data_IF_244534339143
#
_entry.id   IF_244534339143
#
_cell.length_a   1.000
_cell.length_b   1.000
_cell.length_c   1.000
_cell.angle_alpha   90.00
_cell.angle_beta   90.00
_cell.angle_gamma   90.00
#
_symmetry.space_group_name_H-M   'P 1'
#
loop_
_entity.id
_entity.type
_entity.pdbx_description
1 polymer ?
#
# COMPACT_ATOMS: atom_id res chain seq x y z
N UNK A 1 -7.59 23.25 13.38
CA UNK A 1 -9.07 22.08 13.47
C UNK A 1 -8.35 21.27 14.20
N UNK A 2 -9.03 20.59 14.96
CA UNK A 2 -8.61 19.07 15.65
C UNK A 2 -8.32 17.77 14.26
N UNK A 3 -7.33 17.39 14.32
CA UNK A 3 -7.40 16.13 13.09
C UNK A 3 -8.01 15.05 13.65
N UNK A 4 -8.89 14.87 12.70
CA UNK A 4 -9.94 13.16 12.72
C UNK A 4 -9.29 12.46 13.67
N UNK A 5 -10.06 11.86 14.58
CA UNK A 5 -9.42 10.24 15.21
C UNK A 5 -10.17 9.08 14.38
N UNK A 6 -9.29 8.34 14.59
CA UNK A 6 -9.86 6.85 13.92
C UNK A 6 -11.49 6.32 14.60
N UNK A 7 -12.19 5.76 13.61
CA UNK A 7 -13.57 5.12 14.26
C UNK A 7 -12.65 3.75 14.90
N UNK A 8 -13.05 3.90 16.27
CA UNK A 8 -12.37 2.56 16.78
C UNK A 8 -14.03 1.29 16.80
N UNK A 9 -14.67 1.83 16.29
CA UNK A 9 -15.82 1.24 16.18
C UNK A 9 -15.57 -0.45 15.25
N UNK A 10 -14.75 0.07 14.17
CA UNK A 10 -13.91 -0.83 13.38
C UNK A 10 -13.18 -1.52 13.80
N UNK A 11 -12.75 -1.80 15.35
CA UNK A 11 -11.79 -2.55 15.92
C UNK A 11 -12.56 -3.79 16.77
N UNK A 12 -11.62 -5.18 16.71
CA UNK A 12 -10.63 -5.03 15.71
C UNK A 12 -11.69 -5.47 13.99
N UNK A 13 -10.64 -6.02 13.66
CA UNK A 13 -10.68 -5.57 11.75
C UNK A 13 -11.54 -6.84 11.50
N UNK A 14 -12.61 -6.46 10.90
CA UNK A 14 -13.66 -8.18 10.75
C UNK A 14 -13.36 -8.82 9.72
N UNK A 15 -12.69 -7.93 8.41
CA UNK A 15 -12.51 -8.78 7.06
C UNK A 15 -10.92 -9.07 6.97
N UNK A 16 -10.55 -9.95 8.41
CA UNK A 16 -8.73 -10.04 8.04
C UNK A 16 -8.52 -11.35 6.95
N UNK A 17 -9.48 -11.89 6.79
CA UNK A 17 -9.02 -13.41 5.86
C UNK A 17 -9.24 -12.71 4.02
N UNK A 18 -10.31 -11.81 4.00
CA UNK A 18 -10.37 -10.91 2.76
C UNK A 18 -9.04 -10.27 2.08
N UNK A 19 -8.61 -9.56 3.60
CA UNK A 19 -7.25 -8.81 3.69
C UNK A 19 -6.06 -9.94 2.97
N UNK A 20 -6.16 -11.17 3.64
CA UNK A 20 -5.10 -11.25 3.26
C UNK A 20 -5.16 -12.59 1.96
N UNK A 21 -6.74 -12.93 1.49
CA UNK A 21 -6.70 -13.39 0.55
C UNK A 21 -6.41 -12.76 -0.96
N UNK A 22 -6.20 -11.13 -0.68
CA UNK A 22 -6.07 -10.30 -1.72
C UNK A 22 -4.59 -10.02 -1.51
N UNK A 23 -3.88 -10.02 -0.25
CA UNK A 23 -2.38 -9.64 -0.33
C UNK A 23 -1.84 -9.70 -0.24
N UNK A 24 -1.76 -11.74 -0.30
CA UNK A 24 -0.50 -12.96 -0.58
C UNK A 24 -0.50 -13.08 -1.86
N UNK A 25 -1.29 -13.49 -3.01
CA UNK A 25 -1.28 -12.94 -4.26
C UNK A 25 -0.74 -12.12 -4.74
N UNK A 26 -1.11 -11.14 -4.94
CA UNK A 26 -0.56 -9.63 -5.18
C UNK A 26 1.23 -9.66 -4.29
N UNK A 27 1.59 -10.01 -3.56
CA UNK A 27 3.15 -10.31 -2.81
C UNK A 27 3.63 -10.90 -3.60
N UNK A 28 3.00 -12.06 -3.94
CA UNK A 28 3.53 -13.53 -5.15
C UNK A 28 3.74 -12.76 -6.17
N UNK A 29 2.97 -12.30 -6.80
CA UNK A 29 2.99 -11.31 -8.16
C UNK A 29 4.44 -10.92 -8.00
N UNK A 30 4.60 -10.03 -6.70
CA UNK A 30 5.81 -9.21 -6.98
C UNK A 30 7.13 -10.02 -6.65
N UNK A 31 6.68 -10.76 -5.93
CA UNK A 31 7.94 -11.88 -5.93
C UNK A 31 8.52 -12.37 -7.15
N UNK A 32 7.59 -13.00 -7.64
CA UNK A 32 7.66 -13.51 -9.10
C UNK A 32 8.55 -12.25 -9.93
N UNK A 33 7.63 -11.13 -10.33
CA UNK A 33 8.18 -9.80 -10.87
C UNK A 33 9.74 -10.00 -10.71
N UNK A 34 10.18 -9.49 -9.06
CA UNK A 34 11.63 -9.29 -8.65
C UNK A 34 12.23 -10.75 -9.35
N UNK A 35 12.32 -11.72 -9.23
CA UNK A 35 12.78 -12.97 -9.38
C UNK A 35 12.97 -12.95 -10.99
N UNK A 36 12.17 -12.47 -11.98
CA UNK A 36 12.21 -12.38 -13.49
C UNK A 36 13.12 -11.08 -13.63
N UNK A 37 13.23 -10.04 -12.87
CA UNK A 37 13.73 -9.48 -12.94
C UNK A 37 15.52 -9.37 -13.15
N UNK A 38 15.77 -10.52 -12.33
CA UNK A 38 16.87 -11.03 -11.83
C UNK A 38 17.86 -11.38 -12.98
N UNK A 39 16.68 -12.04 -13.25
CA UNK A 39 17.44 -13.20 -14.93
C UNK A 39 18.08 -11.65 -15.82
N UNK A 40 17.57 -10.92 -16.01
CA UNK A 40 17.76 -9.70 -16.58
C UNK A 40 19.01 -8.68 -16.26
N UNK A 41 18.76 -8.40 -14.87
CA UNK A 41 19.99 -7.49 -14.51
C UNK A 41 19.37 -7.39 -12.91
N UNK A 42 20.72 -7.97 -12.10
CA UNK A 42 20.14 -7.86 -10.91
C UNK A 42 19.82 -6.22 -10.09
N UNK A 43 20.57 -5.22 -10.61
CA UNK A 43 20.28 -3.59 -10.83
C UNK A 43 18.66 -3.42 -10.96
N UNK A 44 18.14 -4.11 -11.67
CA UNK A 44 16.78 -4.06 -11.80
C UNK A 44 16.13 -4.32 -10.87
N UNK A 45 16.40 -6.42 -10.46
CA UNK A 45 15.56 -6.52 -9.16
C UNK A 45 15.80 -5.18 -8.14
N UNK A 46 17.04 -4.98 -7.41
CA UNK A 46 17.34 -3.97 -6.64
C UNK A 46 16.55 -2.58 -6.84
N UNK A 47 16.63 -2.13 -8.24
CA UNK A 47 15.54 -0.71 -8.36
C UNK A 47 13.89 -1.01 -7.97
N UNK A 48 12.98 -2.45 -8.01
CA UNK A 48 12.11 -2.85 -8.02
C UNK A 48 12.11 -2.70 -6.42
N UNK A 49 12.44 -3.75 -5.88
CA UNK A 49 13.18 -4.07 -4.18
C UNK A 49 12.93 -2.37 -3.66
N UNK A 50 13.71 -1.70 -4.12
CA UNK A 50 13.83 0.00 -3.52
C UNK A 50 12.31 0.66 -3.72
N UNK A 51 11.81 0.34 -4.72
CA UNK A 51 10.11 0.95 -4.63
C UNK A 51 9.63 0.48 -3.94
N UNK A 52 9.32 -0.89 -3.81
CA UNK A 52 8.93 -1.71 -2.02
C UNK A 52 9.01 -1.20 -1.15
N UNK A 53 10.47 -1.02 -0.42
CA UNK A 53 10.69 -0.38 0.34
C UNK A 53 10.34 0.90 0.96
N UNK A 54 10.40 1.66 -0.17
CA UNK A 54 10.26 3.24 -0.30
C UNK A 54 9.08 2.95 0.05
N UNK A 55 8.14 2.67 -0.50
CA UNK A 55 6.76 2.56 -0.30
C UNK A 55 6.14 2.26 1.13
N UNK A 56 6.89 1.07 0.91
CA UNK A 56 6.60 0.28 2.77
C UNK A 56 7.09 1.47 3.76
N UNK A 57 8.11 2.28 3.78
CA UNK A 57 8.54 2.70 4.84
C UNK A 57 8.10 4.27 5.35
N UNK A 58 7.78 5.02 3.52
CA UNK A 58 6.73 6.46 3.88
C UNK A 58 5.61 6.05 4.40
N UNK A 59 5.04 4.90 3.78
CA UNK A 59 3.69 4.72 4.57
C UNK A 59 3.57 4.05 5.45
N UNK A 60 4.77 3.18 6.73
CA UNK A 60 4.60 3.42 8.04
C UNK A 60 4.49 4.58 8.78
N UNK A 61 5.04 5.83 8.24
CA UNK A 61 4.96 7.10 9.02
C UNK A 61 3.50 7.26 8.64
N UNK A 62 2.75 7.33 7.98
CA UNK A 62 1.13 7.81 7.80
C UNK A 62 0.11 7.19 8.15
N UNK A 63 0.46 5.80 8.91
CA UNK A 63 0.15 4.94 9.43
C UNK A 63 0.24 5.45 10.83
N UNK A 64 1.59 5.49 11.47
CA UNK A 64 1.59 6.19 12.67
C UNK A 64 0.79 7.39 12.81
N UNK A 65 0.92 8.38 11.93
CA UNK A 65 0.22 9.56 11.50
C UNK A 65 -1.11 9.86 12.43
N UNK A 66 -1.70 8.56 11.87
CA UNK A 66 -2.86 8.64 11.27
C UNK A 66 -3.49 7.42 13.11
N UNK A 67 -2.67 7.82 14.07
CA UNK A 67 -2.79 6.37 15.09
C UNK A 67 -3.54 5.56 14.67
N UNK A 68 -3.58 4.64 13.48
CA UNK A 68 -3.61 3.69 12.92
C UNK A 68 -3.86 2.43 13.94
N UNK A 69 -5.08 2.03 14.38
CA UNK A 69 -5.08 0.66 15.41
C UNK A 69 -4.98 -0.64 14.84
N UNK A 70 -4.30 -0.35 13.72
CA UNK A 70 -3.98 -1.65 12.84
C UNK A 70 -2.25 -2.04 12.94
N UNK A 71 -1.56 -1.05 13.51
CA UNK A 71 -0.30 -1.07 13.36
C UNK A 71 0.45 -2.53 14.34
N UNK A 72 1.56 -2.95 13.38
CA UNK A 72 2.09 -4.57 13.62
C UNK A 72 0.88 -5.91 12.95
N UNK A 73 -0.07 -5.05 12.46
CA UNK A 73 -0.77 -6.42 11.99
C UNK A 73 -1.31 -6.03 10.57
N UNK A 74 -2.50 -5.09 10.13
CA UNK A 74 -2.24 -4.95 9.02
C UNK A 74 -3.04 -3.55 9.08
N UNK A 75 -1.76 -3.20 7.64
CA UNK A 75 -2.42 -1.91 7.57
C UNK A 75 -2.62 -1.40 6.08
N UNK A 76 -3.77 -1.11 6.09
CA UNK A 76 -4.52 -0.96 4.61
C UNK A 76 -4.02 0.18 3.40
N UNK A 77 -3.24 0.99 4.16
CA UNK A 77 -2.82 2.32 3.07
C UNK A 77 -1.72 1.68 2.41
N UNK A 78 -1.40 1.97 1.21
CA UNK A 78 -1.11 2.06 -0.43
C UNK A 78 -1.57 0.73 -0.36
N UNK A 79 -2.74 0.08 0.06
CA UNK A 79 -3.60 -0.86 -1.02
C UNK A 79 -2.79 -2.05 0.32
N UNK A 80 -3.00 -1.99 1.31
CA UNK A 80 -2.36 -3.49 1.94
C UNK A 80 -1.06 -3.96 2.27
N UNK A 81 -0.11 -2.98 1.40
CA UNK A 81 1.24 -3.64 1.00
C UNK A 81 1.96 -3.94 2.52
N UNK A 82 2.22 -5.03 2.62
CA UNK A 82 3.05 -5.34 3.94
C UNK A 82 4.95 -4.65 3.62
N UNK A 83 5.42 -4.94 4.23
CA UNK A 83 5.44 -4.74 5.95
C UNK A 83 4.95 -3.35 6.35
N UNK A 84 4.85 -2.66 5.60
CA UNK A 84 4.28 -0.84 6.04
C UNK A 84 4.05 -0.90 7.76
N UNK A 85 3.13 -2.10 8.10
CA UNK A 85 2.33 -2.31 9.42
C UNK A 85 3.73 -2.44 10.56
N UNK A 86 4.45 -3.42 9.72
CA UNK A 86 5.47 -4.24 10.95
C UNK A 86 6.38 -2.79 10.77
N UNK A 87 6.79 -2.00 9.87
CA UNK A 87 7.81 -0.85 10.00
C UNK A 87 7.36 0.00 10.76
N UNK A 88 5.67 0.31 11.53
CA UNK A 88 5.37 0.96 11.86
C UNK A 88 5.21 0.78 13.06
N UNK A 89 4.81 -0.78 13.77
CA UNK A 89 5.30 -0.95 14.91
C UNK A 89 6.66 -0.63 15.51
N UNK A 90 7.60 -1.46 14.68
CA UNK A 90 8.90 -1.03 15.64
C UNK A 90 9.61 0.18 15.28
N UNK A 91 8.83 1.18 14.30
CA UNK A 91 9.71 2.30 14.15
C UNK A 91 8.58 3.51 15.20
N UNK A 92 7.63 3.36 15.79
CA UNK A 92 6.80 4.41 15.42
C UNK A 92 5.67 3.32 16.98
N UNK A 93 5.88 2.58 17.05
CA UNK A 93 5.19 2.15 18.21
C UNK A 93 5.13 2.42 19.83
N UNK A 94 6.18 2.63 20.36
CA UNK A 94 6.31 3.66 21.23
C UNK A 94 6.94 4.75 21.49
N UNK A 95 7.06 5.44 19.82
CA UNK A 95 7.49 6.96 20.09
C UNK A 95 6.42 8.21 19.83
N UNK A 96 6.66 9.58 20.34
CA UNK A 96 6.47 10.17 19.77
C UNK A 96 6.69 10.96 18.77
N UNK A 97 5.57 11.01 17.23
CA UNK A 97 6.08 11.31 16.46
C UNK A 97 5.47 12.53 16.23
N UNK A 98 6.47 13.87 15.31
CA UNK A 98 6.00 14.83 15.14
C UNK A 98 5.29 15.09 13.97
N UNK A 99 3.92 15.03 14.54
CA UNK A 99 2.87 15.03 12.77
C UNK A 99 2.92 16.55 12.78
N UNK A 100 2.78 16.43 11.41
CA UNK A 100 2.89 18.07 10.48
C UNK A 100 1.99 17.77 9.31
N UNK A 101 0.66 18.41 8.81
CA UNK A 101 0.21 18.00 7.72
C UNK A 101 0.99 17.79 6.65
N UNK A 102 1.85 19.39 6.46
CA UNK A 102 3.39 18.80 5.18
C UNK A 102 4.16 17.41 5.20
N UNK A 103 4.27 16.77 6.12
CA UNK A 103 4.73 16.22 6.15
C UNK A 103 4.06 14.84 6.28
N UNK A 104 3.28 14.08 6.02
CA UNK A 104 1.96 13.29 6.17
C UNK A 104 1.87 13.32 4.38
N UNK A 105 1.22 14.35 3.72
CA UNK A 105 1.17 14.67 2.46
C UNK A 105 2.46 14.39 1.57
N UNK A 106 3.68 14.79 2.62
CA UNK A 106 4.81 14.50 1.02
C UNK A 106 5.20 13.00 1.14
N UNK A 107 5.19 12.28 2.48
CA UNK A 107 5.60 10.46 2.72
C UNK A 107 4.20 10.08 2.35
N UNK A 108 3.41 10.57 1.84
CA UNK A 108 1.87 9.92 1.58
C UNK A 108 2.55 9.85 -0.28
N UNK A 109 2.88 10.91 -0.78
CA UNK A 109 3.29 11.49 -2.20
C UNK A 109 4.15 10.35 -2.58
N UNK A 110 5.65 10.60 -1.80
CA UNK A 110 6.61 9.62 -1.99
C UNK A 110 5.74 7.91 -1.85
N UNK A 111 5.49 7.76 -1.35
CA UNK A 111 4.68 6.40 -0.96
C UNK A 111 3.75 5.70 -2.60
N UNK A 112 3.27 6.60 -2.93
CA UNK A 112 1.95 6.48 -4.00
C UNK A 112 3.62 6.76 -5.01
N UNK A 113 4.09 7.60 -5.17
CA UNK A 113 5.14 7.54 -6.32
C UNK A 113 6.07 5.95 -6.25
N UNK A 114 6.30 5.65 -5.28
CA UNK A 114 7.22 4.52 -4.97
C UNK A 114 6.35 3.37 -5.54
N UNK A 115 4.73 3.02 -5.11
CA UNK A 115 3.72 2.13 -5.73
C UNK A 115 3.75 2.33 -7.35
N UNK A 116 3.54 3.73 -8.27
CA UNK A 116 3.59 3.95 -9.44
C UNK A 116 4.94 3.51 -9.56
N UNK A 117 5.94 3.42 -9.49
CA UNK A 117 7.50 2.41 -9.76
C UNK A 117 7.35 1.14 -9.59
N UNK A 118 6.45 0.84 -8.85
CA UNK A 118 6.20 -0.72 -9.24
C UNK A 118 5.42 -1.02 -9.82
N UNK A 119 4.23 -0.53 -10.21
CA UNK A 119 3.43 -0.99 -11.06
C UNK A 119 4.19 -0.55 -12.77
N UNK A 120 4.79 0.27 -12.99
CA UNK A 120 5.71 0.74 -14.21
C UNK A 120 6.88 0.10 -14.53
N UNK A 121 7.56 0.37 -13.24
CA UNK A 121 9.06 -0.17 -14.14
C UNK A 121 9.26 -1.32 -14.67
N UNK A 122 8.66 -2.64 -14.16
CA UNK A 122 8.55 -3.88 -14.80
C UNK A 122 8.26 -3.98 -16.23
N UNK A 123 7.26 -3.19 -16.19
CA UNK A 123 6.25 -3.24 -17.68
C UNK A 123 7.23 -3.61 -19.26
N UNK A 124 7.94 -2.57 -19.20
CA UNK A 124 9.45 -3.11 -20.21
C UNK A 124 9.67 -4.40 -20.40
N UNK A 125 10.10 -4.81 -19.58
CA UNK A 125 10.71 -6.01 -19.19
C UNK A 125 9.82 -7.07 -19.40
N UNK A 126 8.90 -7.02 -18.60
CA UNK A 126 7.33 -8.22 -18.83
C UNK A 126 7.02 -8.28 -20.14
N UNK A 127 6.99 -6.67 -21.14
CA UNK A 127 6.53 -7.04 -22.12
C UNK A 127 7.48 -7.59 -23.06
N UNK A 128 8.49 -8.12 -22.91
CA UNK A 128 9.58 -9.28 -23.77
C UNK A 128 9.45 -10.48 -23.31
N UNK A 129 8.30 -10.86 -22.21
CA UNK A 129 7.62 -12.24 -22.70
C UNK A 129 6.32 -12.10 -23.70
N UNK A 130 5.71 -11.24 -23.61
CA UNK A 130 4.64 -10.95 -24.88
C UNK A 130 3.58 -9.47 -24.08
N UNK A 131 3.41 -8.68 -25.12
CA UNK A 131 2.41 -7.88 -24.98
C UNK A 131 1.31 -7.80 -23.94
N UNK A 132 1.30 -9.02 -23.73
CA UNK A 132 -0.03 -9.63 -22.95
C UNK A 132 0.11 -9.96 -21.75
N UNK A 133 1.33 -10.40 -21.46
CA UNK A 133 2.26 -10.66 -19.61
C UNK A 133 2.07 -8.89 -18.90
N UNK A 134 2.33 -7.64 -19.81
CA UNK A 134 2.54 -6.15 -19.94
C UNK A 134 0.98 -5.81 -19.30
N UNK A 135 0.39 -6.07 -20.48
CA UNK A 135 -1.21 -5.71 -20.09
C UNK A 135 -1.20 -6.29 -18.46
N UNK A 136 -1.83 -7.83 -18.17
CA UNK A 136 -2.15 -8.86 -17.58
C UNK A 136 -1.26 -8.13 -16.20
N UNK A 137 -0.28 -7.72 -16.29
CA UNK A 137 0.39 -6.99 -15.08
C UNK A 137 0.04 -6.10 -14.48
N UNK A 138 -0.01 -5.18 -15.66
CA UNK A 138 -1.04 -3.36 -14.83
C UNK A 138 -2.42 -3.71 -14.31
N UNK A 139 -3.34 -4.78 -15.46
CA UNK A 139 -4.47 -4.86 -14.95
C UNK A 139 -4.40 -5.68 -13.67
N UNK A 140 -3.72 -6.92 -13.56
CA UNK A 140 -3.12 -7.18 -12.46
C UNK A 140 -3.23 -5.97 -11.12
N UNK A 141 -2.91 -4.96 -11.23
CA UNK A 141 -2.38 -3.59 -10.01
C UNK A 141 -3.55 -3.01 -10.16
N UNK A 142 -4.49 -2.93 -11.07
CA UNK A 142 -5.41 -1.92 -10.98
C UNK A 142 -6.64 -2.65 -10.35
N UNK A 143 -6.50 -3.53 -10.66
CA UNK A 143 -7.62 -4.51 -10.40
C UNK A 143 -8.11 -4.83 -8.71
N UNK A 144 -6.66 -5.19 -8.13
CA UNK A 144 -5.77 -5.40 -6.98
C UNK A 144 -6.41 -3.54 -6.37
N UNK A 145 -6.27 -2.76 -6.88
CA UNK A 145 -6.06 -1.47 -5.88
C UNK A 145 -7.84 -1.26 -6.46
N UNK A 146 -8.55 -1.20 -6.88
CA UNK A 146 -9.77 -1.28 -7.20
C UNK A 146 -10.65 -2.35 -6.05
N UNK A 147 -10.43 -3.71 -6.23
CA UNK A 147 -10.69 -4.62 -5.38
C UNK A 147 -10.67 -4.06 -3.79
N UNK A 148 -9.52 -3.94 -3.72
CA UNK A 148 -9.02 -3.72 -2.37
C UNK A 148 -9.47 -2.00 -1.51
N UNK A 149 -9.69 -0.86 -2.52
CA UNK A 149 -10.45 0.14 -2.60
C UNK A 149 -12.00 -0.12 -1.78
N UNK A 150 -12.56 -0.66 -2.76
CA UNK A 150 -14.13 -0.96 -2.44
C UNK A 150 -14.70 -1.85 -1.34
N UNK A 151 -13.71 -3.17 -0.86
CA UNK A 151 -13.83 -4.26 0.01
C UNK A 151 -13.09 -4.14 1.09
N UNK A 152 -11.95 -3.29 1.18
CA UNK A 152 -10.64 -3.54 2.33
C UNK A 152 -10.96 -2.13 3.06
N UNK A 153 -11.24 -1.03 2.31
CA UNK A 153 -10.89 0.43 2.75
C UNK A 153 -12.18 0.81 3.27
N UNK A 154 -13.51 0.67 3.30
CA UNK A 154 -14.75 0.94 3.87
C UNK A 154 -15.17 0.54 5.05
N UNK A 155 -14.25 -0.38 5.16
CA UNK A 155 -14.32 -0.92 7.37
C UNK A 155 -13.22 -1.01 7.82
N UNK A 156 -12.24 0.07 7.44
CA UNK A 156 -11.15 0.39 7.97
C UNK A 156 -11.23 1.44 8.71
N UNK A 157 -11.14 1.29 10.22
CA UNK A 157 -10.33 2.44 11.37
C UNK A 157 -9.97 4.03 10.96
N UNK A 158 -9.66 4.25 9.61
CA UNK A 158 -8.82 5.46 9.25
C UNK A 158 -9.49 5.81 8.13
N UNK A 159 -10.38 5.07 7.60
CA UNK A 159 -11.28 5.67 6.59
C UNK A 159 -11.86 6.57 5.69
N UNK A 160 -11.79 7.23 6.85
CA UNK A 160 -12.23 8.88 7.12
C UNK A 160 -11.43 9.65 6.94
N UNK A 161 -9.90 9.20 7.04
CA UNK A 161 -8.67 10.71 6.99
C UNK A 161 -7.83 9.94 6.46
N UNK A 162 -7.36 8.69 5.94
CA UNK A 162 -6.69 8.43 4.50
C UNK A 162 -7.15 8.28 3.27
N UNK A 163 -5.99 8.48 2.40
CA UNK A 163 -6.96 8.91 0.57
C UNK A 163 -7.30 7.92 0.07
N UNK A 164 -7.26 6.75 0.14
CA UNK A 164 -7.95 5.50 0.21
C UNK A 164 -9.18 5.30 0.41
N UNK A 165 -10.19 5.89 1.90
CA UNK A 165 -11.30 5.84 2.26
C UNK A 165 -11.99 7.06 1.45
N UNK A 166 -11.02 8.10 1.21
CA UNK A 166 -11.85 9.32 1.05
C UNK A 166 -12.25 9.00 -0.50
N UNK A 167 -11.37 8.91 -1.18
CA UNK A 167 -11.49 7.59 -2.74
C UNK A 167 -12.01 6.89 -2.23
N UNK A 168 -12.80 6.61 -1.91
CA UNK A 168 -14.38 5.47 -2.10
C UNK A 168 -15.64 6.32 -1.69
N UNK A 169 -15.36 7.19 -0.38
CA UNK A 169 -16.89 8.02 -0.52
C UNK A 169 -16.78 8.91 -1.39
N UNK A 170 -15.79 9.24 -1.75
CA UNK A 170 -15.93 10.16 -3.95
C UNK A 170 -16.73 9.00 -4.73
N UNK A 171 -16.38 7.91 -5.02
CA UNK A 171 -17.38 6.84 -5.63
C UNK A 171 -18.31 6.47 -5.67
N UNK A 172 -18.42 6.13 -4.25
CA UNK A 172 -19.78 6.20 -3.61
C UNK A 172 -21.32 7.54 -3.86
N UNK A 173 -20.35 8.71 -4.24
CA UNK A 173 -20.98 10.08 -3.90
C UNK A 173 -21.76 10.07 -5.52
N UNK A 174 -21.33 9.70 -6.58
CA UNK A 174 -21.11 10.15 -7.98
C UNK A 174 -22.02 8.41 -8.63
#
# INVERSE_FOLDING_TARGET
>A
MTEPKPDLSCVPYRRKGLYLALTIPMLLLMLAVLVYLGTYSILLSLAFLACYLVMSFFQAYCCAYQDCPYVGGFCPAVLGIMPASLIAKVLYGNREIVRTKARFETYATVAVTGWIGLVFLPVYWIAKLGIGFAVAYVACHTVYALIFGLTVCPVCAIRDTCPGGKFHKLVQRG
#
